data_IF_738065287689
#
_entry.id   IF_738065287689
#
_cell.length_a   1.000
_cell.length_b   1.000
_cell.length_c   1.000
_cell.angle_alpha   90.00
_cell.angle_beta   90.00
_cell.angle_gamma   90.00
#
_symmetry.space_group_name_H-M   'P 1'
#
loop_
_entity.id
_entity.type
_entity.pdbx_description
1 polymer ?
#
# COMPACT_ATOMS: atom_id res chain seq x y z
N UNK A 1 12.17 32.77 3.64
CA UNK A 1 13.30 31.95 2.63
C UNK A 1 12.45 31.16 3.02
N UNK A 2 11.13 30.27 2.33
CA UNK A 2 10.38 28.84 2.28
C UNK A 2 11.64 28.71 1.31
N UNK A 3 11.63 27.01 1.47
CA UNK A 3 12.56 26.05 0.68
C UNK A 3 11.60 25.83 -0.22
N UNK A 4 11.86 25.62 -2.00
CA UNK A 4 11.41 25.12 -3.09
C UNK A 4 11.64 23.82 -3.40
N UNK A 5 11.39 22.89 -1.90
CA UNK A 5 11.47 21.73 -2.07
C UNK A 5 10.98 20.50 -2.31
N UNK A 6 9.57 20.82 -2.44
CA UNK A 6 8.92 20.23 -1.70
C UNK A 6 7.73 20.08 -3.74
N UNK A 7 7.76 20.48 -4.59
CA UNK A 7 7.53 20.56 -5.66
C UNK A 7 7.58 19.33 -6.93
N UNK A 8 8.66 18.58 -6.72
CA UNK A 8 9.27 17.32 -7.48
C UNK A 8 8.56 16.05 -7.20
N UNK A 9 8.04 15.96 -6.07
CA UNK A 9 7.72 14.32 -5.63
C UNK A 9 5.93 14.54 -6.46
N UNK A 10 5.65 15.41 -6.95
CA UNK A 10 4.00 15.11 -7.45
C UNK A 10 4.27 15.24 -9.27
N UNK A 11 5.35 15.06 -10.04
CA UNK A 11 5.41 14.59 -11.77
C UNK A 11 5.39 13.06 -11.63
N UNK A 12 4.03 12.68 -12.58
CA UNK A 12 3.93 11.18 -12.61
C UNK A 12 5.39 10.61 -13.53
N UNK A 13 5.53 9.41 -13.73
CA UNK A 13 6.51 8.68 -14.09
C UNK A 13 6.60 9.38 -15.90
N UNK A 14 7.46 10.30 -15.92
CA UNK A 14 7.76 10.50 -17.48
C UNK A 14 6.81 10.12 -18.57
N UNK A 15 5.72 11.47 -19.17
CA UNK A 15 5.34 11.34 -20.15
C UNK A 15 6.12 10.74 -21.29
N UNK A 16 6.93 9.88 -21.73
CA UNK A 16 7.63 9.31 -22.45
C UNK A 16 6.94 8.30 -23.32
N UNK A 17 5.83 8.51 -24.55
CA UNK A 17 5.18 8.11 -25.21
C UNK A 17 5.80 6.06 -25.93
N UNK A 18 7.06 6.16 -25.84
CA UNK A 18 7.71 5.38 -26.26
C UNK A 18 7.71 4.07 -25.15
N UNK A 19 8.01 4.92 -23.48
CA UNK A 19 7.36 3.66 -23.01
C UNK A 19 6.26 3.35 -22.36
N UNK A 20 5.46 4.38 -22.64
CA UNK A 20 3.86 3.99 -22.57
C UNK A 20 3.57 2.92 -24.24
N UNK A 21 4.10 3.28 -25.24
CA UNK A 21 3.50 2.15 -26.47
C UNK A 21 4.18 0.93 -26.02
N UNK A 22 5.67 0.75 -25.50
CA UNK A 22 6.22 -0.66 -25.25
C UNK A 22 5.36 -0.71 -23.87
N UNK A 23 4.73 -0.68 -22.55
CA UNK A 23 3.37 -1.13 -21.65
C UNK A 23 2.37 -1.71 -22.30
N UNK A 24 1.95 -0.48 -23.41
CA UNK A 24 0.80 -1.27 -24.13
C UNK A 24 1.37 -2.88 -24.59
N UNK A 25 2.25 -2.40 -24.78
CA UNK A 25 2.90 -3.63 -25.81
C UNK A 25 3.19 -5.09 -25.10
N UNK A 26 3.51 -4.46 -23.70
CA UNK A 26 4.29 -5.86 -22.77
C UNK A 26 2.91 -6.32 -22.28
N UNK A 27 1.51 -5.98 -22.02
CA UNK A 27 0.55 -6.54 -21.75
C UNK A 27 0.06 -8.32 -21.93
N UNK A 28 0.10 -8.67 -21.35
CA UNK A 28 0.26 -10.08 -21.32
C UNK A 28 -1.33 -10.64 -22.34
N UNK A 29 -1.24 -11.24 -22.99
CA UNK A 29 -2.75 -11.73 -24.02
C UNK A 29 -3.81 -12.42 -23.37
N UNK A 30 -3.67 -12.45 -22.51
CA UNK A 30 -4.67 -13.41 -21.52
C UNK A 30 -5.11 -11.89 -20.35
N UNK A 31 -4.21 -10.59 -19.68
CA UNK A 31 -5.12 -9.47 -19.53
C UNK A 31 -5.92 -8.96 -21.25
N UNK A 32 -5.43 -8.70 -22.17
CA UNK A 32 -6.12 -8.49 -22.84
C UNK A 32 -7.55 -9.01 -23.39
N UNK A 33 -7.33 -10.09 -23.51
CA UNK A 33 -8.62 -10.74 -23.51
C UNK A 33 -10.00 -10.73 -22.18
N UNK A 34 -9.41 -11.37 -21.08
CA UNK A 34 -10.17 -10.89 -20.33
C UNK A 34 -10.50 -9.05 -19.75
N UNK A 35 -10.35 -8.23 -20.13
CA UNK A 35 -10.64 -7.14 -20.80
C UNK A 35 -11.49 -6.72 -22.08
N UNK A 36 -11.09 -7.68 -23.22
CA UNK A 36 -12.02 -7.79 -24.22
C UNK A 36 -13.57 -8.42 -23.77
N UNK A 37 -13.68 -9.03 -22.85
CA UNK A 37 -15.02 -9.30 -22.35
C UNK A 37 -15.06 -8.53 -21.24
N UNK A 38 -14.83 -7.94 -20.52
CA UNK A 38 -14.80 -6.60 -19.71
C UNK A 38 -15.80 -5.36 -20.20
N UNK A 39 -15.25 -5.03 -21.54
CA UNK A 39 -15.57 -3.90 -22.13
C UNK A 39 -16.60 -3.67 -22.54
N UNK A 40 -18.05 -4.59 -21.84
CA UNK A 40 -19.18 -3.98 -22.15
C UNK A 40 -19.35 -2.82 -20.89
N UNK A 41 -18.91 -3.15 -19.79
CA UNK A 41 -18.72 -2.02 -18.52
C UNK A 41 -17.80 -0.64 -18.55
N UNK A 42 -18.23 0.31 -17.96
CA UNK A 42 -17.11 1.55 -17.42
C UNK A 42 -16.44 0.97 -16.43
N UNK A 43 -15.13 1.39 -16.41
CA UNK A 43 -14.26 1.32 -15.80
C UNK A 43 -14.69 2.78 -14.84
N UNK A 44 -13.98 2.69 -13.30
CA UNK A 44 -14.03 3.97 -12.67
C UNK A 44 -13.23 3.54 -11.47
N UNK A 45 -11.99 4.49 -11.25
CA UNK A 45 -11.55 4.50 -9.98
C UNK A 45 -11.38 5.21 -8.76
N UNK A 46 -10.81 5.09 -7.56
CA UNK A 46 -11.07 5.86 -6.81
C UNK A 46 -9.57 5.94 -5.87
N UNK A 47 -8.58 7.38 -5.78
CA UNK A 47 -7.79 7.13 -4.21
C UNK A 47 -8.80 7.11 -2.98
N UNK A 48 -8.16 6.22 -1.98
CA UNK A 48 -8.62 6.31 -1.37
C UNK A 48 -7.73 6.28 0.30
N UNK A 49 -8.46 7.00 1.26
CA UNK A 49 -7.79 7.15 2.78
C UNK A 49 -8.53 6.29 3.36
N UNK A 50 -7.43 5.17 4.86
CA UNK A 50 -8.35 5.08 5.47
C UNK A 50 -7.81 5.07 6.47
N UNK A 51 -8.41 4.85 8.04
CA UNK A 51 -7.69 4.27 9.52
C UNK A 51 -8.13 3.00 9.44
N UNK A 52 -6.94 1.83 9.23
CA UNK A 52 -6.97 0.39 9.31
C UNK A 52 -7.59 -0.27 10.98
N UNK A 53 -7.59 0.45 11.53
CA UNK A 53 -7.68 0.02 13.20
C UNK A 53 -9.07 -0.92 13.86
N UNK A 54 -10.06 -0.96 12.57
CA UNK A 54 -11.44 -1.40 13.16
C UNK A 54 -11.52 -2.65 12.30
N UNK A 55 -10.55 -2.60 10.99
CA UNK A 55 -10.73 -3.66 10.24
C UNK A 55 -9.97 -4.61 10.09
N UNK A 56 -9.96 -5.76 9.56
CA UNK A 56 -9.37 -7.28 9.44
C UNK A 56 -8.52 -6.79 8.15
N UNK A 57 -8.62 -6.06 7.40
CA UNK A 57 -7.58 -5.58 6.23
C UNK A 57 -8.58 -4.96 5.14
N UNK A 58 -7.88 -5.11 3.86
CA UNK A 58 -8.25 -4.14 2.79
C UNK A 58 -9.69 -5.22 2.10
N UNK A 59 -8.75 -6.45 1.93
CA UNK A 59 -9.89 -7.74 1.26
C UNK A 59 -10.75 -7.89 1.71
N UNK A 60 -12.18 -8.13 1.43
CA UNK A 60 -13.12 -8.69 1.53
C UNK A 60 -12.75 -10.29 1.86
N UNK A 61 -13.13 -10.76 2.94
CA UNK A 61 -13.27 -12.37 3.30
C UNK A 61 -14.09 -13.46 3.19
N UNK A 62 -15.39 -12.31 2.59
CA UNK A 62 -16.69 -12.94 2.65
C UNK A 62 -18.01 -13.04 3.49
N UNK A 63 -18.84 -13.43 3.48
CA UNK A 63 -19.80 -12.87 4.68
C UNK A 63 -19.57 -13.40 5.91
N UNK A 64 -18.89 -12.58 6.93
CA UNK A 64 -18.59 -12.46 8.24
C UNK A 64 -20.08 -12.93 9.36
N UNK A 65 -20.01 -13.08 9.66
CA UNK A 65 -21.04 -12.42 11.30
C UNK A 65 -20.16 -11.46 12.25
N UNK A 66 -21.02 -10.02 11.88
CA UNK A 66 -21.50 -8.98 12.01
C UNK A 66 -19.54 -8.26 12.11
N UNK A 67 -18.93 -7.23 13.16
CA UNK A 67 -18.17 -6.54 12.96
C UNK A 67 -16.96 -6.72 13.10
N UNK A 68 -16.52 -7.86 13.66
CA UNK A 68 -15.45 -8.73 13.66
C UNK A 68 -14.54 -9.24 12.50
N UNK A 69 -15.23 -8.78 10.78
CA UNK A 69 -14.90 -9.06 9.78
C UNK A 69 -15.40 -7.75 8.75
N UNK A 70 -15.05 -6.75 9.43
CA UNK A 70 -15.43 -5.60 8.77
C UNK A 70 -13.70 -5.29 7.85
N UNK A 71 -13.65 -5.21 6.37
CA UNK A 71 -12.65 -5.16 5.48
C UNK A 71 -13.56 -3.61 4.76
N UNK A 72 -12.09 -2.98 4.62
CA UNK A 72 -12.34 -1.90 3.58
C UNK A 72 -13.00 -1.78 2.50
N UNK A 73 -12.67 -3.05 1.68
CA UNK A 73 -13.03 -3.03 0.25
C UNK A 73 -14.68 -3.79 0.62
N UNK A 74 -14.82 -4.40 1.52
CA UNK A 74 -16.48 -4.85 1.92
C UNK A 74 -17.12 -3.23 2.25
N UNK A 75 -16.80 -2.16 2.60
CA UNK A 75 -17.71 -0.88 3.19
C UNK A 75 -17.61 -0.38 1.85
N UNK A 76 -16.64 -0.22 1.16
CA UNK A 76 -16.37 0.08 -0.63
C UNK A 76 -17.48 -0.30 -1.42
N UNK A 77 -17.64 -1.92 -1.51
CA UNK A 77 -18.56 -2.17 -2.16
C UNK A 77 -19.97 -1.78 -1.85
N UNK A 78 -20.46 -2.19 0.07
CA UNK A 78 -21.25 -1.85 0.29
C UNK A 78 -21.98 -0.46 -0.42
N UNK A 79 -21.18 0.74 -0.13
CA UNK A 79 -21.61 2.20 -1.03
C UNK A 79 -21.94 2.01 -2.03
N UNK A 80 -21.05 1.48 -3.24
CA UNK A 80 -20.53 1.33 -4.46
C UNK A 80 -22.11 0.38 -5.28
N UNK A 81 -22.40 -0.78 -4.17
CA UNK A 81 -23.96 -1.45 -4.43
C UNK A 81 -24.91 -0.57 -4.71
N UNK A 82 -24.96 0.47 -3.58
CA UNK A 82 -26.54 1.50 -3.58
C UNK A 82 -25.96 2.65 -4.21
N UNK A 83 -24.54 2.83 -4.37
CA UNK A 83 -24.79 4.29 -5.48
C UNK A 83 -25.34 3.52 -6.95
N UNK A 84 -24.56 2.48 -7.56
CA UNK A 84 -25.05 1.92 -8.68
C UNK A 84 -26.21 0.85 -9.12
N UNK A 85 -26.90 0.71 -8.07
CA UNK A 85 -27.85 -0.48 -8.01
C UNK A 85 -27.33 -1.60 -8.58
N UNK A 86 -25.79 -2.06 -8.42
CA UNK A 86 -25.18 -3.38 -9.16
C UNK A 86 -24.65 -4.33 -7.81
N UNK A 87 -24.66 -5.37 -8.47
CA UNK A 87 -24.16 -6.46 -6.91
C UNK A 87 -22.88 -6.34 -7.57
N UNK A 88 -22.12 -6.83 -6.00
CA UNK A 88 -21.03 -7.11 -5.38
C UNK A 88 -19.81 -7.35 -6.76
N UNK A 89 -20.31 -8.63 -7.53
CA UNK A 89 -19.82 -9.89 -8.44
C UNK A 89 -19.77 -8.77 -9.63
N UNK A 90 -20.68 -8.13 -9.78
CA UNK A 90 -20.90 -7.15 -11.30
C UNK A 90 -19.62 -5.96 -10.96
N UNK A 91 -19.71 -5.65 -9.45
CA UNK A 91 -18.54 -4.49 -9.41
C UNK A 91 -17.05 -4.53 -9.99
N UNK A 92 -16.90 -5.88 -9.33
CA UNK A 92 -15.47 -6.36 -9.08
C UNK A 92 -14.52 -5.43 -8.52
N UNK A 93 -14.66 -5.10 -7.56
CA UNK A 93 -13.75 -4.08 -6.51
C UNK A 93 -12.44 -4.63 -6.77
N UNK A 94 -11.13 -4.19 -6.75
CA UNK A 94 -9.93 -4.22 -6.41
C UNK A 94 -9.07 -3.35 -6.38
N UNK A 95 -8.57 -3.55 -5.45
CA UNK A 95 -7.15 -2.61 -4.63
C UNK A 95 -6.09 -2.51 -5.47
N UNK A 96 -5.25 -1.58 -5.26
CA UNK A 96 -3.60 -1.89 -5.71
C UNK A 96 -2.22 -2.47 -4.83
N UNK A 97 -3.49 -2.73 -3.62
CA UNK A 97 -2.40 -3.94 -2.72
C UNK A 97 -3.29 -4.64 -1.66
N UNK A 98 -3.31 -5.34 -0.98
CA UNK A 98 -4.03 -5.84 0.04
C UNK A 98 -2.91 -5.27 1.33
N UNK A 99 -3.66 -4.42 2.39
CA UNK A 99 -3.03 -4.18 3.62
C UNK A 99 -3.65 -4.54 4.60
N UNK A 100 -2.98 -5.40 5.64
CA UNK A 100 -2.93 -6.47 6.82
C UNK A 100 -3.70 -5.83 7.44
N UNK A 101 -4.47 -6.52 8.23
CA UNK A 101 -5.43 -5.68 9.82
C UNK A 101 -4.69 -5.09 10.10
N UNK A 102 -5.42 -4.12 10.71
CA UNK A 102 -4.39 -2.49 11.81
C UNK A 102 -3.66 -1.67 10.35
N UNK A 103 -3.72 -1.97 9.48
CA UNK A 103 -2.38 -1.06 8.42
C UNK A 103 -3.63 -0.30 7.83
N UNK A 104 -2.91 1.11 8.00
CA UNK A 104 -3.43 2.35 7.36
C UNK A 104 -3.42 2.48 6.14
N UNK A 105 -4.16 3.33 5.05
CA UNK A 105 -3.43 4.22 3.60
C UNK A 105 -3.85 5.34 3.70
N UNK A 106 -3.08 5.89 3.38
CA UNK A 106 -3.44 7.62 2.83
C UNK A 106 -3.43 7.65 0.90
N UNK A 107 -3.18 6.50 0.18
CA UNK A 107 -3.61 6.48 -1.07
C UNK A 107 -3.61 5.06 -1.98
N UNK A 108 -4.16 4.65 -1.13
CA UNK A 108 -5.02 3.55 -1.60
C UNK A 108 -5.62 3.60 -2.91
N UNK A 109 -5.42 3.01 -4.21
CA UNK A 109 -6.22 3.23 -5.16
C UNK A 109 -7.04 1.81 -5.65
N UNK A 110 -8.04 2.21 -5.82
CA UNK A 110 -9.33 1.22 -6.09
C UNK A 110 -9.96 1.07 -7.42
N UNK A 111 -10.13 0.16 -8.26
CA UNK A 111 -11.00 0.51 -9.43
C UNK A 111 -12.25 -0.23 -9.46
N UNK A 112 -13.11 -0.29 -10.40
CA UNK A 112 -14.54 -1.39 -10.04
C UNK A 112 -15.11 -1.07 -11.58
N UNK A 113 -15.88 -1.64 -12.09
CA UNK A 113 -16.86 -2.04 -13.03
C UNK A 113 -18.60 -1.10 -12.71
N UNK A 114 -18.61 -0.33 -13.87
CA UNK A 114 -20.01 -0.80 -13.82
C UNK A 114 -20.89 -0.51 -15.16
N UNK A 115 -22.12 -1.20 -15.64
CA UNK A 115 -22.36 -1.17 -16.44
C UNK A 115 -23.27 0.19 -17.12
N UNK A 116 -23.73 1.23 -16.02
CA UNK A 116 -24.11 2.52 -16.40
C UNK A 116 -23.13 3.10 -16.68
N UNK A 117 -23.08 4.32 -17.24
CA UNK A 117 -22.35 5.49 -17.23
C UNK A 117 -22.69 6.40 -15.37
N UNK A 118 -22.01 6.53 -14.55
CA UNK A 118 -21.88 7.32 -13.34
C UNK A 118 -22.24 9.05 -14.05
N UNK A 119 -22.59 8.91 -14.86
CA UNK A 119 -21.95 10.78 -15.36
C UNK A 119 -20.94 11.25 -15.33
N UNK A 120 -20.72 12.23 -15.72
CA UNK A 120 -19.12 13.55 -16.31
C UNK A 120 -19.25 14.16 -14.98
N UNK A 121 -20.14 14.58 -14.27
CA UNK A 121 -19.75 15.19 -12.57
C UNK A 121 -19.17 14.08 -11.88
N UNK A 122 -18.26 13.39 -12.01
CA UNK A 122 -17.95 12.33 -10.85
C UNK A 122 -17.42 13.01 -9.86
N UNK A 123 -17.51 14.32 -9.32
CA UNK A 123 -17.34 15.31 -7.75
C UNK A 123 -18.36 14.85 -7.01
N UNK A 124 -19.84 14.78 -7.98
CA UNK A 124 -20.95 14.45 -7.46
C UNK A 124 -20.91 13.15 -6.57
N UNK A 125 -19.93 11.97 -7.74
CA UNK A 125 -19.98 10.54 -7.06
C UNK A 125 -19.24 10.90 -5.77
N UNK A 126 -18.00 11.22 -5.86
CA UNK A 126 -16.96 11.31 -4.50
C UNK A 126 -17.90 11.96 -3.57
N UNK A 127 -18.72 12.81 -3.23
CA UNK A 127 -19.65 13.72 -2.11
C UNK A 127 -20.82 12.51 -1.84
N UNK A 128 -21.09 11.56 -2.70
CA UNK A 128 -21.97 10.52 -1.87
C UNK A 128 -21.56 9.81 -1.83
N UNK A 129 -20.29 9.35 -2.34
CA UNK A 129 -19.08 8.06 -1.73
C UNK A 129 -18.65 8.66 -0.40
N UNK A 130 -18.51 9.95 -0.22
CA UNK A 130 -18.06 10.14 1.29
C UNK A 130 -19.13 10.41 2.48
N UNK A 131 -20.49 10.32 2.06
CA UNK A 131 -21.99 10.52 2.56
C UNK A 131 -22.40 9.26 3.07
N UNK A 132 -21.89 8.16 2.19
CA UNK A 132 -22.27 6.87 2.78
C UNK A 132 -20.83 5.79 3.49
N UNK A 133 -19.60 6.63 3.18
CA UNK A 133 -18.41 5.70 3.67
C UNK A 133 -19.02 6.14 5.06
N UNK A 134 -18.17 5.20 6.45
CA UNK A 134 -17.90 5.41 7.51
C UNK A 134 -16.42 6.61 8.01
N UNK A 135 -16.64 7.30 9.32
CA UNK A 135 -15.95 8.42 9.21
C UNK A 135 -14.70 7.95 8.57
N UNK A 136 -13.81 6.84 9.16
CA UNK A 136 -12.26 6.28 9.07
C UNK A 136 -12.25 5.54 7.66
N UNK A 137 -13.06 6.03 6.42
CA UNK A 137 -12.93 5.91 5.10
C UNK A 137 -13.06 6.87 4.21
N UNK A 138 -12.43 7.76 3.37
CA UNK A 138 -12.69 8.67 2.31
C UNK A 138 -12.26 8.55 1.03
N UNK A 139 -13.05 8.17 0.07
CA UNK A 139 -12.85 8.90 -1.34
C UNK A 139 -12.03 10.13 -1.52
N UNK A 140 -10.69 10.60 -1.75
CA UNK A 140 -9.84 11.58 -2.01
C UNK A 140 -10.44 11.99 -3.60
N UNK A 141 -10.10 10.97 -4.15
CA UNK A 141 -10.60 11.09 -5.79
C UNK A 141 -11.33 10.54 -6.49
N UNK A 142 -12.01 10.63 -7.33
CA UNK A 142 -12.85 9.73 -8.35
C UNK A 142 -13.02 10.13 -9.70
N UNK A 143 -12.24 9.26 -10.56
CA UNK A 143 -12.07 9.21 -12.02
C UNK A 143 -12.51 8.37 -12.92
N UNK A 144 -12.54 8.47 -13.91
CA UNK A 144 -12.62 7.25 -15.42
C UNK A 144 -11.08 7.35 -15.78
N UNK A 145 -10.45 5.99 -15.58
CA UNK A 145 -9.13 6.00 -16.14
C UNK A 145 -9.31 5.27 -17.26
N UNK A 146 -8.00 5.16 -18.04
CA UNK A 146 -8.37 4.56 -19.55
C UNK A 146 -8.73 2.95 -19.20
N UNK A 147 -9.97 2.57 -19.82
CA UNK A 147 -10.18 1.12 -20.39
C UNK A 147 -9.67 -0.08 -19.75
N UNK A 148 -8.46 -0.18 -20.06
CA UNK A 148 -7.74 -0.95 -19.54
C UNK A 148 -6.97 -1.09 -18.52
N UNK A 149 -6.88 0.18 -17.74
CA UNK A 149 -6.79 0.17 -16.33
C UNK A 149 -7.09 -0.73 -15.00
N UNK A 150 -5.89 -1.23 -14.23
CA UNK A 150 -6.49 -1.93 -13.39
C UNK A 150 -4.94 -1.85 -12.17
N UNK A 151 -5.94 -1.23 -11.26
CA UNK A 151 -5.22 -0.52 -9.78
C UNK A 151 -4.34 -1.94 -9.29
N UNK A 152 -4.47 -2.67 -9.79
CA UNK A 152 -3.00 -3.90 -9.41
C UNK A 152 -2.02 -3.76 -10.77
N UNK A 153 -2.35 -4.50 -11.59
CA UNK A 153 -1.32 -4.93 -12.29
C UNK A 153 -0.83 -3.50 -12.91
N UNK A 154 -1.01 -2.44 -12.91
CA UNK A 154 -0.29 -1.83 -13.33
C UNK A 154 0.29 -0.56 -12.80
N UNK A 155 0.35 -0.87 -11.04
CA UNK A 155 0.88 -0.35 -10.67
C UNK A 155 2.51 -0.27 -10.91
N UNK A 156 2.84 0.62 -10.93
CA UNK A 156 4.31 0.44 -11.19
C UNK A 156 5.36 0.88 -9.95
N UNK A 157 4.97 1.06 -8.71
CA UNK A 157 5.53 1.32 -7.26
C UNK A 157 4.58 1.46 -6.29
N UNK A 158 5.32 1.58 -5.32
CA UNK A 158 4.30 1.75 -3.97
C UNK A 158 5.44 2.66 -2.82
N UNK A 159 5.11 3.46 -1.98
CA UNK A 159 5.91 3.92 -1.11
C UNK A 159 4.88 3.58 0.12
N UNK A 160 5.50 2.85 1.77
CA UNK A 160 5.09 3.10 2.49
C UNK A 160 5.49 3.79 2.80
N UNK A 161 4.85 4.37 4.66
CA UNK A 161 5.48 4.98 5.50
C UNK A 161 5.23 4.52 6.47
N UNK A 162 6.24 4.35 7.71
CA UNK A 162 5.98 3.78 8.97
C UNK A 162 6.83 4.53 9.87
N UNK A 163 5.65 4.72 10.83
CA UNK A 163 5.72 5.90 11.87
C UNK A 163 6.51 5.46 13.71
N UNK A 164 7.24 6.10 14.22
CA UNK A 164 7.40 5.41 15.15
C UNK A 164 7.87 6.90 16.02
N UNK A 165 6.96 6.37 17.40
CA UNK A 165 7.20 7.00 18.36
C UNK A 165 8.33 6.84 19.12
N UNK A 166 9.51 7.55 19.47
CA UNK A 166 10.40 7.38 20.29
C UNK A 166 10.99 8.30 21.24
N UNK A 167 10.03 9.15 21.84
CA UNK A 167 9.67 10.59 22.43
C UNK A 167 9.92 9.91 23.90
N UNK A 168 10.73 10.24 24.61
CA UNK A 168 11.06 10.14 25.91
C UNK A 168 9.34 9.82 27.24
N UNK A 169 8.22 10.35 26.65
CA UNK A 169 6.86 10.41 27.04
C UNK A 169 6.15 10.26 25.45
N UNK A 170 5.43 8.91 25.74
CA UNK A 170 4.73 8.67 24.64
C UNK A 170 3.64 9.63 24.67
N UNK A 171 3.05 9.94 23.50
CA UNK A 171 1.96 10.83 23.02
C UNK A 171 0.91 9.96 23.31
N UNK A 172 -0.58 10.22 23.81
CA UNK A 172 -1.37 9.74 24.22
C UNK A 172 -2.45 10.06 22.44
N UNK A 173 -1.99 10.59 21.74
CA UNK A 173 -2.36 10.95 20.47
C UNK A 173 -1.71 10.23 19.31
N UNK A 174 -0.34 10.02 19.52
CA UNK A 174 0.03 9.10 18.26
C UNK A 174 -0.30 7.42 18.38
N UNK A 175 -0.46 7.16 19.35
CA UNK A 175 -0.74 5.85 20.03
C UNK A 175 -1.37 4.88 19.01
N UNK A 176 -2.25 5.00 18.03
CA UNK A 176 -3.12 5.04 16.95
C UNK A 176 -1.81 4.77 15.92
N UNK A 177 -0.80 5.34 15.54
CA UNK A 177 -0.94 5.61 14.10
C UNK A 177 1.49 5.29 13.93
N UNK A 178 1.49 5.89 15.53
CA UNK A 178 3.14 4.96 15.75
C UNK A 178 3.12 4.33 16.69
N UNK A 179 4.25 3.17 16.25
CA UNK A 179 4.73 1.89 16.98
C UNK A 179 5.48 2.83 18.11
N UNK A 180 5.15 2.85 19.63
CA UNK A 180 6.34 2.93 20.51
C UNK A 180 7.61 1.93 20.62
N UNK A 181 8.78 2.63 20.77
CA UNK A 181 9.87 2.18 20.25
C UNK A 181 10.49 1.99 21.98
N UNK A 182 9.90 1.19 22.56
CA UNK A 182 10.00 0.95 24.10
C UNK A 182 11.28 2.08 24.65
N UNK A 183 11.24 2.01 25.84
CA UNK A 183 12.09 2.77 26.50
C UNK A 183 13.86 3.53 26.38
N UNK A 184 13.92 2.94 25.18
CA UNK A 184 15.48 3.10 24.49
C UNK A 184 15.43 3.61 23.09
N UNK A 185 15.26 5.18 23.33
CA UNK A 185 15.32 5.36 21.59
C UNK A 185 15.77 4.78 20.83
N UNK A 186 15.38 4.66 19.57
CA UNK A 186 16.56 3.68 18.42
C UNK A 186 17.23 4.98 18.34
N UNK A 187 19.08 4.35 17.68
CA UNK A 187 19.93 5.13 17.27
C UNK A 187 19.39 5.46 16.22
N UNK A 188 19.34 6.37 15.42
CA UNK A 188 18.84 7.43 14.39
C UNK A 188 19.66 6.75 13.12
N UNK A 189 21.16 6.88 13.35
CA UNK A 189 22.21 6.72 12.24
C UNK A 189 22.21 5.18 11.84
N UNK A 190 22.41 4.57 13.06
CA UNK A 190 22.42 2.97 12.74
C UNK A 190 20.70 2.60 12.18
N UNK A 191 19.80 2.83 12.45
CA UNK A 191 18.49 2.53 11.51
C UNK A 191 18.67 2.82 10.34
N UNK A 192 19.03 4.39 10.18
CA UNK A 192 19.77 4.86 8.59
C UNK A 192 20.58 3.50 8.01
N UNK A 193 21.62 3.24 8.28
CA UNK A 193 22.59 2.59 7.93
C UNK A 193 21.72 1.20 7.70
N UNK A 194 21.16 0.35 8.89
CA UNK A 194 20.04 -0.32 8.54
C UNK A 194 19.05 -1.06 7.81
N UNK A 195 18.25 0.19 7.42
CA UNK A 195 17.12 0.67 6.50
C UNK A 195 18.11 0.72 4.78
N UNK A 196 19.30 0.75 4.93
CA UNK A 196 19.82 1.14 3.53
C UNK A 196 20.82 0.07 2.84
N UNK A 197 20.70 -1.47 3.85
CA UNK A 197 20.65 -2.58 3.79
C UNK A 197 20.13 -3.00 2.37
N UNK A 198 18.78 -2.88 2.62
CA UNK A 198 17.17 -3.85 2.03
C UNK A 198 17.53 -2.17 1.04
N UNK A 199 18.24 -1.41 0.17
CA UNK A 199 18.11 -1.03 -0.73
C UNK A 199 18.91 -1.65 -2.27
N UNK A 200 17.77 -1.98 -3.29
CA UNK A 200 18.77 -2.85 -4.55
C UNK A 200 17.04 -4.04 -4.95
N UNK A 201 17.53 -4.68 -5.93
CA UNK A 201 16.87 -5.87 -6.12
C UNK A 201 17.73 -6.95 -5.47
N UNK A 202 16.45 -7.97 -4.43
CA UNK A 202 17.32 -8.90 -3.96
C UNK A 202 16.45 -9.85 -3.14
N UNK A 203 16.30 -10.79 -3.13
CA UNK A 203 15.71 -11.78 -2.59
C UNK A 203 15.21 -11.85 -1.00
N UNK A 204 14.05 -11.35 -0.65
CA UNK A 204 13.33 -10.71 0.51
C UNK A 204 12.22 -12.07 0.82
N UNK A 205 12.91 -13.16 0.68
CA UNK A 205 12.12 -14.62 1.48
C UNK A 205 12.46 -14.51 2.95
N UNK A 206 13.32 -13.73 3.63
CA UNK A 206 13.38 -13.79 4.81
C UNK A 206 12.54 -12.79 5.82
N UNK A 207 12.30 -11.78 4.50
CA UNK A 207 11.24 -10.77 5.34
C UNK A 207 9.90 -11.20 4.57
N UNK A 208 9.43 -11.87 4.10
CA UNK A 208 8.15 -12.36 3.75
C UNK A 208 7.43 -13.40 4.67
N UNK A 209 6.13 -13.10 5.33
CA UNK A 209 5.59 -13.82 5.58
C UNK A 209 4.52 -14.85 4.33
N UNK A 210 4.39 -16.48 4.35
CA UNK A 210 3.81 -17.21 4.24
C UNK A 210 2.35 -16.97 4.00
N UNK A 211 2.22 -16.73 2.98
CA UNK A 211 0.30 -16.68 2.74
C UNK A 211 -0.21 -17.97 2.94
N UNK A 212 -1.70 -18.03 3.26
CA UNK A 212 -2.11 -18.78 3.28
C UNK A 212 -2.98 -19.65 2.82
N UNK A 213 -2.90 -18.73 1.42
CA UNK A 213 -3.17 -19.04 -0.08
C UNK A 213 -2.11 -20.22 -0.76
N UNK A 214 -2.55 -21.27 -0.53
CA UNK A 214 -1.28 -22.25 -1.02
C UNK A 214 -0.93 -22.35 -2.66
N UNK A 215 -1.58 -21.60 -3.11
CA UNK A 215 -1.34 -21.52 -4.98
C UNK A 215 -0.27 -20.69 -4.66
N UNK A 216 0.60 -19.58 -3.84
CA UNK A 216 1.43 -18.86 -3.66
C UNK A 216 2.87 -19.25 -3.37
N UNK A 217 2.76 -20.77 -2.72
CA UNK A 217 3.90 -21.40 -2.76
C UNK A 217 5.14 -21.03 -2.85
N UNK A 218 5.30 -20.75 -4.24
CA UNK A 218 6.56 -20.76 -5.31
C UNK A 218 6.55 -19.52 -5.89
N UNK A 219 5.74 -18.46 -4.84
CA UNK A 219 5.97 -16.92 -5.13
C UNK A 219 7.63 -16.68 -5.61
N UNK A 220 7.72 -15.88 -6.67
CA UNK A 220 8.79 -15.30 -6.49
C UNK A 220 8.87 -13.89 -5.42
N UNK A 221 9.96 -14.20 -4.48
CA UNK A 221 10.40 -13.66 -3.47
C UNK A 221 11.19 -12.34 -4.02
N UNK A 222 11.58 -12.02 -5.22
CA UNK A 222 12.95 -11.11 -5.42
C UNK A 222 12.18 -9.72 -5.52
N UNK A 223 12.29 -9.02 -5.39
CA UNK A 223 11.66 -7.45 -5.31
C UNK A 223 13.04 -6.24 -5.75
N UNK A 224 12.53 -5.32 -5.71
CA UNK A 224 13.65 -4.08 -6.01
C UNK A 224 12.61 -3.02 -4.79
N UNK A 225 13.35 -2.75 -4.16
CA UNK A 225 13.28 -1.08 -3.10
C UNK A 225 14.52 -0.53 -3.78
N UNK A 226 13.56 0.62 -3.93
CA UNK A 226 14.14 1.46 -4.40
C UNK A 226 15.04 2.91 -3.34
N UNK A 227 14.59 3.03 -2.65
CA UNK A 227 15.05 3.72 -1.67
C UNK A 227 14.10 3.10 0.24
N UNK A 228 14.41 3.71 0.62
CA UNK A 228 14.25 2.99 2.18
C UNK A 228 15.00 4.41 3.73
N UNK A 229 14.18 5.53 3.38
CA UNK A 229 14.50 6.70 4.13
C UNK A 229 14.05 6.58 5.44
N UNK A 230 14.86 7.46 6.50
CA UNK A 230 14.51 7.73 7.41
C UNK A 230 14.58 8.94 7.77
N UNK A 231 13.69 9.91 8.68
CA UNK A 231 13.31 11.24 8.22
C UNK A 231 12.94 10.78 10.24
N UNK A 232 13.23 12.13 10.61
CA UNK A 232 13.16 12.81 11.81
C UNK A 232 12.17 14.06 11.99
N UNK A 233 11.00 13.83 12.06
CA UNK A 233 9.93 15.02 11.63
C UNK A 233 9.68 15.87 12.51
N UNK A 234 9.80 15.52 13.78
CA UNK A 234 9.83 15.95 15.15
C UNK A 234 10.85 15.30 15.93
N UNK A 235 11.57 16.03 17.02
CA UNK A 235 12.42 15.10 18.30
C UNK A 235 11.62 14.33 18.83
N UNK A 236 12.33 13.22 18.50
CA UNK A 236 11.13 11.38 19.06
C UNK A 236 10.49 11.28 17.75
N UNK A 237 10.01 11.98 17.11
CA UNK A 237 9.34 11.38 16.08
C UNK A 237 9.48 11.06 14.40
N UNK A 238 9.74 9.48 14.25
CA UNK A 238 10.79 9.14 13.09
C UNK A 238 10.13 8.64 12.50
N UNK A 239 10.08 9.02 10.69
CA UNK A 239 9.32 8.41 9.73
C UNK A 239 10.29 8.03 8.90
N UNK A 240 9.96 6.16 8.70
CA UNK A 240 10.44 5.61 7.13
C UNK A 240 9.42 5.63 6.19
N UNK A 241 10.15 5.75 4.97
CA UNK A 241 9.89 5.93 4.14
C UNK A 241 10.50 4.77 2.93
N UNK A 242 9.53 3.78 2.52
CA UNK A 242 10.11 2.94 1.69
C UNK A 242 9.27 2.29 0.67
N UNK A 243 10.31 2.91 -0.56
CA UNK A 243 9.24 3.07 -1.77
C UNK A 243 10.06 1.53 -3.09
N UNK A 244 9.19 0.76 -3.37
CA UNK A 244 9.33 -0.63 -4.15
C UNK A 244 8.48 -0.67 -5.35
N UNK A 245 9.14 -1.69 -6.01
CA UNK A 245 8.10 -1.85 -7.25
C UNK A 245 6.82 -2.88 -6.82
N UNK A 246 7.02 -3.86 -5.69
CA UNK A 246 5.72 -4.24 -4.70
C UNK A 246 6.28 -4.85 -3.88
N UNK A 247 5.39 -5.22 -3.10
CA UNK A 247 5.93 -5.84 -1.75
C UNK A 247 4.99 -7.29 -1.29
N UNK A 248 6.10 -8.12 -0.74
CA UNK A 248 5.88 -9.42 -0.58
C UNK A 248 4.72 -9.22 1.31
N UNK A 249 3.79 -10.57 1.64
CA UNK A 249 3.25 -10.19 2.81
C UNK A 249 3.95 -10.29 4.07
N UNK A 250 3.35 -9.05 4.76
CA UNK A 250 4.12 -8.55 5.96
C UNK A 250 5.39 -7.31 5.21
N UNK A 251 5.79 -7.81 4.24
CA UNK A 251 7.45 -7.18 4.16
C UNK A 251 7.52 -6.26 4.78
N UNK A 252 7.48 -4.97 4.64
CA UNK A 252 8.06 -3.85 5.06
C UNK A 252 8.01 -3.81 6.90
N UNK A 253 6.84 -4.31 7.23
CA UNK A 253 6.91 -4.34 8.86
C UNK A 253 7.81 -5.26 8.92
N UNK A 254 8.04 -6.65 8.73
CA UNK A 254 9.37 -6.97 9.22
C UNK A 254 10.83 -6.74 8.73
N UNK A 255 10.76 -5.73 7.88
CA UNK A 255 12.20 -4.90 7.53
C UNK A 255 12.31 -4.05 8.38
N UNK A 256 11.40 -3.26 8.81
CA UNK A 256 11.35 -2.49 9.79
C UNK A 256 11.60 -3.38 11.20
N UNK A 257 10.78 -4.13 11.69
CA UNK A 257 11.01 -4.89 12.74
C UNK A 257 12.62 -5.47 12.70
N UNK A 258 13.60 -5.35 11.73
CA UNK A 258 14.54 -6.40 11.97
C UNK A 258 15.81 -4.81 12.07
N UNK A 259 15.69 -3.68 11.03
CA UNK A 259 15.94 -2.50 11.37
C UNK A 259 16.18 -2.23 12.76
N UNK A 260 15.19 -2.30 13.71
CA UNK A 260 14.60 -1.49 15.03
C UNK A 260 15.48 -2.62 16.15
N UNK A 261 15.45 -3.77 15.44
CA UNK A 261 16.41 -4.78 16.35
C UNK A 261 18.04 -4.35 16.59
N UNK A 262 18.65 -4.06 15.57
CA UNK A 262 19.48 -3.17 15.21
C UNK A 262 19.87 -1.85 16.15
N UNK A 263 19.11 -0.71 15.42
CA UNK A 263 18.93 0.19 16.34
C UNK A 263 18.80 0.76 17.56
N UNK A 264 18.55 -0.23 18.33
CA UNK A 264 17.75 -0.54 19.61
C UNK A 264 19.20 -1.39 20.03
N UNK A 265 20.09 -1.96 19.61
CA UNK A 265 21.54 -2.29 19.67
C UNK A 265 21.08 -3.96 20.41
N UNK A 266 20.24 -4.46 19.72
CA UNK A 266 20.02 -6.27 19.97
C UNK A 266 20.47 -6.81 19.43
N UNK A 267 20.90 -6.58 18.42
CA UNK A 267 21.92 -7.02 17.04
C UNK A 267 22.29 -5.74 16.42
N UNK A 268 23.67 -6.59 15.59
CA UNK A 268 24.35 -5.62 14.39
C UNK A 268 23.98 -5.75 13.29
N UNK A 269 24.68 -4.89 12.46
CA UNK A 269 24.34 -4.70 11.21
C UNK A 269 24.73 -5.92 10.29
N UNK A 270 25.66 -7.06 10.89
CA UNK A 270 25.97 -8.24 10.17
C UNK A 270 24.92 -9.25 10.27
N UNK A 271 24.11 -9.39 11.90
CA UNK A 271 23.41 -9.58 11.83
C UNK A 271 22.17 -9.80 10.59
N UNK A 272 21.72 -8.47 10.23
CA UNK A 272 20.60 -8.03 8.86
C UNK A 272 21.04 -8.86 7.68
N UNK A 273 22.65 -8.77 7.66
CA UNK A 273 23.30 -9.11 6.26
C UNK A 273 22.97 -10.51 6.17
N UNK A 274 23.03 -11.33 7.27
CA UNK A 274 23.12 -12.70 7.80
C UNK A 274 21.72 -13.47 7.88
N UNK A 275 21.03 -12.48 8.13
CA UNK A 275 19.44 -12.53 7.26
C UNK A 275 19.11 -12.76 5.99
N UNK A 276 19.51 -11.75 5.48
CA UNK A 276 19.06 -11.85 3.70
C UNK A 276 19.58 -12.99 3.11
N UNK A 277 20.72 -13.63 3.70
CA UNK A 277 21.64 -14.58 3.10
C UNK A 277 20.92 -15.68 3.63
N UNK A 278 20.36 -15.93 4.64
CA UNK A 278 19.61 -17.04 5.36
C UNK A 278 18.20 -17.38 4.26
N UNK A 279 17.64 -16.28 3.12
CA UNK A 279 16.62 -16.78 2.75
C UNK A 279 15.27 -17.48 3.85
N UNK A 280 15.01 -17.29 5.01
CA UNK A 280 14.03 -18.06 6.01
C UNK A 280 13.85 -17.14 7.10
N UNK A 281 12.67 -16.80 6.39
CA UNK A 281 11.56 -15.60 7.42
C UNK A 281 11.41 -16.37 9.22
N UNK A 282 11.95 -17.75 9.51
CA UNK A 282 11.84 -18.24 10.71
C UNK A 282 12.84 -17.49 11.74
N UNK A 283 14.09 -17.37 11.09
CA UNK A 283 15.04 -16.55 11.13
C UNK A 283 14.89 -15.28 11.84
N UNK A 284 14.21 -14.57 11.18
CA UNK A 284 13.85 -12.99 11.22
C UNK A 284 12.90 -12.60 12.47
N UNK A 285 13.24 -11.46 12.88
CA UNK A 285 12.24 -11.16 14.08
C UNK A 285 11.08 -10.79 13.75
N UNK A 286 10.32 -10.60 14.91
CA UNK A 286 8.98 -10.73 14.75
C UNK A 286 8.83 -9.22 13.94
N UNK A 287 7.56 -9.04 13.18
CA UNK A 287 7.69 -7.64 12.14
C UNK A 287 6.95 -6.47 13.19
N UNK A 288 7.71 -5.01 12.37
CA UNK A 288 6.90 -4.10 13.07
C UNK A 288 5.13 -4.22 13.74
N UNK A 289 4.69 -3.14 14.33
CA UNK A 289 3.08 -3.99 14.34
C UNK A 289 2.44 -2.83 13.28
N UNK A 290 0.96 -3.21 12.96
CA UNK A 290 0.60 -2.59 11.94
C UNK A 290 0.34 -1.47 12.23
N UNK A 291 -0.36 -0.72 13.30
CA UNK A 291 -0.62 0.82 13.18
C UNK A 291 0.17 1.54 13.00
N UNK A 292 1.47 1.50 12.75
CA UNK A 292 2.63 2.87 12.37
C UNK A 292 2.51 2.35 11.02
N UNK A 293 1.95 1.39 10.30
CA UNK A 293 2.35 1.51 8.82
C UNK A 293 0.84 1.84 8.12
N UNK A 294 1.43 2.70 7.17
CA UNK A 294 0.52 3.48 6.28
C UNK A 294 1.26 3.30 4.46
N UNK A 295 0.02 2.66 3.35
CA UNK A 295 0.36 2.48 2.20
C UNK A 295 0.22 4.37 1.50
N UNK A 296 1.29 4.97 1.70
CA UNK A 296 1.45 6.03 1.37
C UNK A 296 0.88 6.83 -0.08
N UNK A 297 1.39 6.22 -0.93
CA UNK A 297 1.19 6.29 -2.43
C UNK A 297 0.92 4.90 -3.47
N UNK A 298 0.75 5.18 -4.46
CA UNK A 298 0.78 4.28 -5.75
C UNK A 298 0.75 5.02 -7.06
N UNK A 299 2.04 4.42 -7.60
CA UNK A 299 2.84 5.36 -9.22
C UNK A 299 2.05 4.01 -10.10
N UNK A 300 1.77 4.95 -11.11
CA UNK A 300 0.63 4.88 -12.63
C UNK A 300 1.59 5.28 -13.90
N UNK A 301 1.56 4.30 -14.67
CA UNK A 301 2.08 5.32 -16.03
C UNK A 301 0.77 6.40 -16.08
N UNK A 302 1.17 7.55 -16.32
CA UNK A 302 0.39 8.49 -17.21
C UNK A 302 -0.95 8.26 -18.24
N UNK A 303 -0.52 7.41 -18.90
CA UNK A 303 -0.96 6.84 -20.26
C UNK A 303 -2.26 5.71 -19.31
N UNK A 304 -2.00 5.28 -18.62
CA UNK A 304 -4.04 4.36 -17.47
C UNK A 304 -4.52 5.15 -16.57
N UNK A 305 -3.72 6.45 -16.45
CA UNK A 305 -4.69 7.24 -15.48
C UNK A 305 -5.52 8.44 -16.13
N UNK A 306 -5.51 8.39 -17.46
CA UNK A 306 -6.39 9.36 -18.57
C UNK A 306 -7.54 8.44 -19.09
N UNK A 307 -8.23 9.14 -19.88
CA UNK A 307 -9.12 8.18 -21.15
C UNK A 307 -8.50 8.60 -22.29
#
# INVERSE_FOLDING_TARGET
MESDEDEDDDKPFGDDEAKNAAFRASMAPAQLERHRREQRNKIYAMRVSNDGERYVGFQYQGPGTGDKNKTIQGELERCLCKMTGETRESLRVGGAGRTDSGVHARGQVVHFYCRKSLGEDLSKRKRAMNGMLPDDIRCEEFWEPHPLFHSRFHAKGKIYHYYLDAKETASPFSRKYAHRVGWRPPDVDLLRRACALFVGTMDFKSFANVSRDKSKADQNTVRTIRRFDVFEDEPGTIRLECEGDGFLYRQVRNMVGAALTVATGKHDLEYLQNLMDAKDRKRAPMGAPAHGLFLHRVFYPSVVLTK
#
